data_IF_973432632449
#
_entry.id   IF_973432632449
#
_cell.length_a   1.000
_cell.length_b   1.000
_cell.length_c   1.000
_cell.angle_alpha   90.00
_cell.angle_beta   90.00
_cell.angle_gamma   90.00
#
_symmetry.space_group_name_H-M   'P 1'
#
loop_
_entity.id
_entity.type
_entity.pdbx_description
1 polymer ?
#
# COMPACT_ATOMS: atom_id res chain seq x y z
N UNK A 1 10.57 -22.40 27.37
CA UNK A 1 9.79 -22.09 26.01
C UNK A 1 10.41 -21.13 25.84
N UNK A 2 11.46 -20.86 24.62
CA UNK A 2 11.85 -19.50 23.93
C UNK A 2 10.57 -18.95 23.46
N UNK A 3 10.54 -17.85 23.40
CA UNK A 3 9.40 -16.63 22.40
C UNK A 3 9.42 -16.60 21.30
N UNK A 4 8.67 -17.27 20.64
CA UNK A 4 8.55 -17.68 18.68
C UNK A 4 8.30 -16.10 18.06
N UNK A 5 10.29 -16.15 18.32
CA UNK A 5 9.83 -14.15 18.00
C UNK A 5 9.79 -14.23 16.23
N UNK A 6 10.24 -14.92 15.44
CA UNK A 6 10.08 -15.04 13.95
C UNK A 6 8.70 -14.84 13.67
N UNK A 7 7.86 -15.89 13.85
CA UNK A 7 6.30 -16.23 14.03
C UNK A 7 5.49 -14.59 14.58
N UNK A 8 5.74 -14.26 15.66
CA UNK A 8 4.93 -12.70 15.78
C UNK A 8 5.37 -11.89 15.06
N UNK A 9 6.80 -11.80 14.64
CA UNK A 9 7.17 -10.43 13.71
C UNK A 9 6.41 -11.18 12.20
N UNK A 10 6.33 -11.95 11.72
CA UNK A 10 5.42 -12.03 10.48
C UNK A 10 3.99 -12.12 10.77
N UNK A 11 3.21 -12.41 11.79
CA UNK A 11 1.74 -12.30 12.29
C UNK A 11 1.65 -10.65 12.38
N UNK A 12 2.83 -9.81 12.91
CA UNK A 12 2.46 -8.35 13.08
C UNK A 12 2.58 -7.63 11.94
N UNK A 13 3.61 -8.52 10.70
CA UNK A 13 3.61 -7.42 9.27
C UNK A 13 2.65 -8.19 8.57
N UNK A 14 1.99 -9.33 8.50
CA UNK A 14 0.68 -9.11 7.96
C UNK A 14 -0.69 -7.99 8.60
N UNK A 15 -0.36 -8.16 9.75
CA UNK A 15 -1.83 -7.26 10.36
C UNK A 15 -1.35 -5.74 9.68
N UNK A 16 -0.28 -5.27 9.78
CA UNK A 16 0.43 -4.19 9.17
C UNK A 16 -0.66 -4.11 8.00
N UNK A 17 0.10 -4.59 7.01
CA UNK A 17 -0.52 -5.06 5.67
C UNK A 17 -1.78 -4.88 5.33
N UNK A 18 -2.44 -5.47 6.25
CA UNK A 18 -4.12 -5.72 6.06
C UNK A 18 -4.77 -4.10 6.71
N UNK A 19 -3.98 -3.77 8.16
CA UNK A 19 -4.39 -2.24 8.19
C UNK A 19 -4.38 -1.78 6.75
N UNK A 20 -3.02 -1.42 6.45
CA UNK A 20 -3.19 -0.61 5.56
C UNK A 20 -3.11 -0.69 3.86
N UNK A 21 -3.20 -1.88 3.62
CA UNK A 21 -4.38 -2.30 2.31
C UNK A 21 -5.69 -2.08 2.79
N UNK A 22 -6.37 -2.24 3.77
CA UNK A 22 -7.50 -1.37 4.35
C UNK A 22 -8.16 0.19 4.17
N UNK A 23 -6.95 1.09 4.74
CA UNK A 23 -6.77 2.34 4.19
C UNK A 23 -6.55 2.76 3.28
N UNK A 24 -5.40 2.28 1.96
CA UNK A 24 -5.54 2.04 0.86
C UNK A 24 -6.92 2.56 -0.36
N UNK A 25 -7.61 1.03 0.38
CA UNK A 25 -9.13 1.27 -0.37
C UNK A 25 -9.61 2.07 -0.16
N UNK A 26 -9.94 2.71 1.35
CA UNK A 26 -10.63 3.78 1.55
C UNK A 26 -10.15 5.23 0.74
N UNK A 27 -9.11 5.27 0.79
CA UNK A 27 -8.55 6.31 -0.60
C UNK A 27 -8.72 5.89 -1.98
N UNK A 28 -8.59 4.60 -2.24
CA UNK A 28 -8.91 4.35 -3.71
C UNK A 28 -10.11 4.76 -4.15
N UNK A 29 -11.31 4.25 -2.99
CA UNK A 29 -12.75 4.32 -3.25
C UNK A 29 -13.15 6.11 -3.20
N UNK A 30 -12.18 7.19 -2.62
CA UNK A 30 -12.41 8.56 -2.28
C UNK A 30 -12.09 9.07 -3.79
N UNK A 31 -10.85 8.62 -4.39
CA UNK A 31 -10.60 9.11 -5.83
C UNK A 31 -11.45 8.56 -6.75
N UNK A 32 -12.58 7.80 -7.00
CA UNK A 32 -13.76 7.58 -8.03
C UNK A 32 -14.30 8.45 -7.43
N UNK A 33 -14.93 9.58 -6.43
CA UNK A 33 -15.56 10.22 -6.66
C UNK A 33 -15.52 11.49 -7.53
N UNK A 34 -16.23 12.15 -8.11
CA UNK A 34 -16.22 12.99 -9.77
C UNK A 34 -15.92 14.73 -8.99
N UNK A 35 -16.48 14.66 -7.29
CA UNK A 35 -16.73 16.25 -7.34
C UNK A 35 -15.37 16.84 -6.72
N UNK A 36 -14.66 18.00 -7.24
CA UNK A 36 -13.96 19.11 -6.44
C UNK A 36 -14.88 19.36 -5.33
N UNK A 37 -13.98 19.45 -4.73
CA UNK A 37 -13.77 20.43 -3.09
C UNK A 37 -13.80 21.38 -3.62
N UNK A 38 -15.21 21.81 -3.01
CA UNK A 38 -15.93 23.36 -3.14
C UNK A 38 -14.63 24.38 -2.78
N UNK A 39 -14.02 24.51 -1.86
CA UNK A 39 -12.79 25.22 -1.83
C UNK A 39 -11.48 25.29 -2.94
N UNK A 40 -11.57 24.43 -3.74
CA UNK A 40 -10.43 24.44 -4.53
C UNK A 40 -11.80 24.70 -5.97
N UNK A 41 -13.05 25.04 -5.61
CA UNK A 41 -13.39 25.56 -7.03
C UNK A 41 -12.67 27.11 -7.25
N UNK A 42 -12.47 27.16 -8.68
CA UNK A 42 -11.77 28.52 -9.21
C UNK A 42 -10.24 28.40 -8.75
N UNK A 43 -9.37 27.72 -7.86
CA UNK A 43 -7.65 27.25 -8.06
C UNK A 43 -7.27 27.00 -8.78
N UNK A 44 -8.04 25.52 -9.13
CA UNK A 44 -7.56 24.80 -10.54
C UNK A 44 -8.71 24.24 -11.61
N UNK A 45 -8.49 24.50 -12.69
CA UNK A 45 -9.33 24.00 -13.47
C UNK A 45 -9.74 22.45 -13.92
N UNK A 46 -11.21 22.71 -14.43
CA UNK A 46 -11.51 21.15 -14.09
C UNK A 46 -10.65 19.82 -14.90
N UNK A 47 -10.22 20.38 -16.13
CA UNK A 47 -9.27 19.43 -17.04
C UNK A 47 -7.93 18.91 -15.79
N UNK A 48 -7.86 19.70 -15.35
CA UNK A 48 -6.26 19.40 -14.62
C UNK A 48 -6.66 18.58 -13.17
N UNK A 49 -8.15 18.41 -12.93
CA UNK A 49 -8.36 17.93 -11.48
C UNK A 49 -8.53 16.60 -11.98
N UNK A 50 -9.06 16.68 -13.47
CA UNK A 50 -9.36 15.08 -13.55
C UNK A 50 -7.91 14.19 -14.55
N UNK A 51 -7.02 14.67 -14.86
CA UNK A 51 -5.55 14.85 -14.92
C UNK A 51 -5.45 14.15 -13.68
N UNK A 52 -5.62 14.85 -12.55
CA UNK A 52 -4.06 14.62 -11.45
C UNK A 52 -5.13 13.32 -10.77
N UNK A 53 -6.75 12.93 -10.97
CA UNK A 53 -7.42 12.15 -10.61
C UNK A 53 -7.14 10.95 -11.11
N UNK A 54 -7.04 11.11 -12.11
CA UNK A 54 -7.03 9.49 -12.91
C UNK A 54 -5.10 9.18 -13.08
N UNK A 55 -4.45 10.12 -12.52
CA UNK A 55 -2.87 9.89 -12.39
C UNK A 55 -3.06 9.05 -10.88
N UNK A 56 -3.77 9.83 -10.05
CA UNK A 56 -3.93 8.89 -8.48
C UNK A 56 -4.48 7.76 -8.78
N UNK A 57 -5.41 7.52 -9.36
CA UNK A 57 -6.14 6.26 -9.62
C UNK A 57 -4.97 5.36 -10.28
N UNK A 58 -4.19 5.45 -11.09
CA UNK A 58 -3.49 4.31 -11.80
C UNK A 58 -2.20 4.44 -10.86
N UNK A 59 -1.60 4.89 -9.63
CA UNK A 59 -0.56 5.13 -9.15
C UNK A 59 -1.79 4.50 -7.66
N UNK A 60 -2.55 4.38 -7.69
CA UNK A 60 -3.20 3.74 -6.08
C UNK A 60 -3.18 1.85 -7.19
N UNK A 61 -3.63 2.03 -7.71
CA UNK A 61 -3.64 0.42 -8.31
C UNK A 61 -2.37 -0.61 -8.69
N UNK A 62 -1.52 0.34 -8.69
CA UNK A 62 0.24 0.09 -8.72
C UNK A 62 0.39 -0.74 -7.45
N UNK A 63 0.20 0.87 -6.62
CA UNK A 63 0.42 0.44 -4.94
C UNK A 63 -0.03 -0.71 -4.79
N UNK A 64 -1.73 -0.77 -4.65
CA UNK A 64 -1.88 -2.41 -4.42
C UNK A 64 -1.17 -3.67 -5.01
N UNK A 65 -0.15 -3.63 -6.37
CA UNK A 65 0.19 -4.47 -6.73
C UNK A 65 1.52 -4.76 -5.90
N UNK A 66 2.02 -3.53 -5.70
CA UNK A 66 3.16 -3.67 -4.97
C UNK A 66 3.41 -4.00 -3.85
N UNK A 67 2.50 -3.39 -3.29
CA UNK A 67 2.25 -4.04 -1.67
C UNK A 67 2.33 -5.52 -1.62
N UNK A 68 1.49 -6.22 -2.41
CA UNK A 68 1.56 -7.42 -2.30
C UNK A 68 2.48 -8.22 -2.50
N UNK A 69 3.35 -7.70 -3.64
CA UNK A 69 4.41 -8.33 -4.16
C UNK A 69 5.52 -8.10 -3.15
N UNK A 70 5.23 -7.07 -1.92
CA UNK A 70 6.25 -7.14 -1.27
C UNK A 70 6.65 -7.43 -0.23
N UNK A 71 4.88 -7.60 0.40
CA UNK A 71 4.61 -8.85 1.38
C UNK A 71 5.16 -9.99 1.43
N UNK A 72 4.52 -10.70 0.25
CA UNK A 72 5.50 -11.91 -0.36
C UNK A 72 6.73 -12.18 -0.02
N UNK A 73 7.99 -11.08 -0.98
CA UNK A 73 8.86 -11.35 -0.90
C UNK A 73 9.48 -11.15 0.73
N UNK A 74 9.13 -10.33 1.02
CA UNK A 74 9.57 -10.31 2.57
C UNK A 74 9.25 -11.62 3.29
N UNK A 75 7.85 -11.74 3.43
CA UNK A 75 7.71 -13.05 4.07
C UNK A 75 8.22 -14.03 3.34
N UNK A 76 8.89 -14.18 2.48
CA UNK A 76 9.83 -15.50 1.57
C UNK A 76 11.19 -15.08 2.59
N UNK A 77 11.92 -13.87 2.34
CA UNK A 77 12.87 -13.65 2.92
C UNK A 77 13.36 -14.21 4.41
N UNK A 78 12.28 -13.87 4.62
CA UNK A 78 12.38 -14.26 6.28
C UNK A 78 12.31 -15.87 6.85
N UNK A 79 11.49 -16.64 6.21
CA UNK A 79 10.94 -17.77 6.37
C UNK A 79 12.01 -18.84 6.08
N UNK A 80 12.59 -18.22 4.21
CA UNK A 80 13.75 -19.10 3.75
C UNK A 80 15.53 -18.97 4.34
N UNK A 81 15.16 -17.90 5.56
CA UNK A 81 16.36 -17.55 6.06
C UNK A 81 17.83 -16.81 5.03
N UNK A 82 16.97 -16.32 4.13
CA UNK A 82 17.54 -15.33 2.78
C UNK A 82 18.79 -14.47 3.35
N UNK A 83 18.55 -13.28 4.68
CA UNK A 83 19.06 -13.02 4.85
C UNK A 83 20.55 -13.34 5.84
N UNK A 84 20.26 -14.61 6.66
CA UNK A 84 21.68 -14.96 6.86
C UNK A 84 21.99 -15.53 5.96
N UNK A 85 21.65 -15.63 4.68
CA UNK A 85 22.65 -16.82 3.31
C UNK A 85 23.59 -15.44 2.79
N UNK A 86 22.75 -14.35 2.25
CA UNK A 86 23.29 -13.24 2.30
C UNK A 86 24.62 -13.04 3.06
N UNK A 87 24.70 -12.99 4.17
CA UNK A 87 25.80 -12.17 4.83
C UNK A 87 26.96 -12.96 4.88
N UNK A 88 26.61 -14.52 4.59
CA UNK A 88 27.98 -15.36 4.63
C UNK A 88 29.01 -15.27 2.89
#
# INVERSE_FOLDING_TARGET
MAFPYMEAVVGFMILMYLFETYLDLRQHAALKLPKLPKTLEGVISQEKFEKSRAYSLDKSNFHFVHEFVAILMDSAILFFGILPWFWK
#
